data_IF_698341758421
#
_entry.id   IF_698341758421
#
_cell.length_a   1.000
_cell.length_b   1.000
_cell.length_c   1.000
_cell.angle_alpha   90.00
_cell.angle_beta   90.00
_cell.angle_gamma   90.00
#
_symmetry.space_group_name_H-M   'P 1'
#
loop_
_entity.id
_entity.type
_entity.pdbx_description
1 polymer ?
#
# COMPACT_ATOMS: atom_id res chain seq x y z
N UNK A 1 22.28 -5.62 -0.18
CA UNK A 1 22.44 -4.24 0.26
C UNK A 1 22.99 -4.33 1.82
N UNK A 2 23.22 -3.00 2.23
CA UNK A 2 23.56 -3.14 3.84
C UNK A 2 22.21 -3.92 4.63
N UNK A 3 21.41 -3.83 4.80
CA UNK A 3 20.38 -4.44 5.37
C UNK A 3 19.51 -5.78 5.19
N UNK A 4 20.57 -6.77 4.14
CA UNK A 4 20.78 -7.90 3.57
C UNK A 4 19.19 -7.70 2.83
N UNK A 5 18.78 -6.80 2.36
CA UNK A 5 17.42 -7.03 1.19
C UNK A 5 17.83 -7.13 -0.08
N UNK A 6 18.14 -8.14 -1.03
CA UNK A 6 17.93 -8.65 -2.26
C UNK A 6 18.08 -7.56 -3.31
N UNK A 7 18.81 -6.95 -3.78
CA UNK A 7 18.98 -5.96 -5.22
C UNK A 7 19.20 -6.32 -6.48
N UNK A 8 19.05 -7.65 -6.48
CA UNK A 8 19.68 -8.03 -8.09
C UNK A 8 18.68 -7.38 -9.14
N UNK A 9 17.25 -6.83 -9.01
CA UNK A 9 16.63 -6.78 -9.78
C UNK A 9 16.28 -4.85 -9.47
N UNK A 10 17.36 -3.99 -8.90
CA UNK A 10 17.49 -2.77 -8.86
C UNK A 10 18.33 -2.33 -10.19
N UNK A 11 17.29 -1.32 -11.23
CA UNK A 11 18.33 -1.17 -12.29
C UNK A 11 18.60 0.17 -11.79
N UNK A 12 19.95 0.72 -12.51
CA UNK A 12 20.45 1.92 -12.41
C UNK A 12 20.17 2.73 -13.82
N UNK A 13 19.01 3.77 -13.54
CA UNK A 13 19.14 4.74 -15.30
C UNK A 13 20.37 5.71 -14.99
N UNK A 14 21.06 5.71 -16.27
CA UNK A 14 21.90 6.68 -16.92
C UNK A 14 20.94 7.77 -17.22
N UNK A 15 19.72 8.00 -17.04
CA UNK A 15 19.11 9.29 -18.04
C UNK A 15 18.45 10.12 -16.81
N UNK A 16 17.66 9.48 -15.65
CA UNK A 16 17.04 9.50 -14.68
C UNK A 16 17.60 9.88 -13.20
N UNK A 17 17.70 10.99 -12.85
CA UNK A 17 18.14 10.91 -10.93
C UNK A 17 16.95 10.47 -10.74
N UNK A 18 17.37 9.27 -9.47
CA UNK A 18 16.75 8.89 -8.11
C UNK A 18 15.58 10.24 -7.88
N UNK A 19 14.66 9.15 -7.64
CA UNK A 19 13.24 10.52 -7.36
C UNK A 19 13.54 11.07 -6.33
N UNK A 20 13.25 12.46 -5.36
CA UNK A 20 12.70 12.72 -4.03
C UNK A 20 11.82 13.59 -4.09
N UNK A 21 11.52 13.80 -2.60
CA UNK A 21 10.64 13.92 -2.29
C UNK A 21 10.86 14.99 -1.18
N UNK A 22 10.33 16.39 -1.22
CA UNK A 22 10.23 17.73 -0.03
C UNK A 22 9.37 17.47 1.37
N UNK A 23 10.01 17.02 2.21
CA UNK A 23 8.76 17.07 3.09
C UNK A 23 8.74 17.82 4.56
N UNK A 24 7.47 18.72 4.01
CA UNK A 24 7.19 19.55 5.37
C UNK A 24 6.36 19.12 6.58
N UNK A 25 7.16 19.24 7.74
CA UNK A 25 6.61 18.67 8.83
C UNK A 25 6.32 19.67 9.64
N UNK A 26 4.83 19.67 10.10
CA UNK A 26 3.89 20.60 10.92
C UNK A 26 4.72 20.54 12.62
N UNK A 27 6.17 21.36 13.00
CA UNK A 27 5.96 21.06 14.57
C UNK A 27 5.35 20.98 15.60
N UNK A 28 3.91 21.69 15.61
CA UNK A 28 2.51 21.48 16.09
C UNK A 28 1.86 20.39 16.50
N UNK A 29 1.80 19.94 15.28
CA UNK A 29 1.06 19.23 14.77
C UNK A 29 1.12 17.74 14.65
N UNK A 30 2.71 17.80 13.86
CA UNK A 30 3.52 16.23 13.32
C UNK A 30 2.65 16.14 11.73
N UNK A 31 1.79 16.56 11.69
CA UNK A 31 1.34 16.49 10.18
C UNK A 31 2.26 17.32 9.01
N UNK A 32 2.18 16.10 8.56
CA UNK A 32 3.28 16.52 7.04
C UNK A 32 2.37 16.82 5.69
N UNK A 33 3.03 17.76 4.83
CA UNK A 33 2.80 18.06 3.43
C UNK A 33 4.37 17.40 2.50
N UNK A 34 3.95 16.60 1.53
CA UNK A 34 5.21 15.36 0.91
C UNK A 34 4.40 16.04 -0.65
N UNK A 35 5.81 17.04 -1.44
CA UNK A 35 6.02 17.04 -2.75
C UNK A 35 7.31 16.10 -2.94
N UNK A 36 6.33 15.41 -4.28
CA UNK A 36 6.92 14.13 -4.73
C UNK A 36 7.67 14.44 -6.13
N UNK A 37 9.14 14.29 -6.51
CA UNK A 37 9.34 14.03 -7.95
C UNK A 37 9.58 12.30 -7.60
N UNK A 38 9.21 12.04 -9.00
CA UNK A 38 8.90 10.52 -9.03
C UNK A 38 11.09 9.92 -9.51
N UNK A 39 11.15 10.94 -10.25
CA UNK A 39 12.60 10.75 -11.45
C UNK A 39 12.79 9.74 -11.30
N UNK A 40 13.54 8.25 -11.71
CA UNK A 40 13.66 7.15 -12.51
C UNK A 40 12.43 5.79 -11.85
N UNK A 41 11.76 6.23 -10.45
CA UNK A 41 11.05 5.43 -10.54
C UNK A 41 9.68 5.96 -11.28
N UNK A 42 9.38 7.01 -11.76
CA UNK A 42 8.34 7.01 -12.76
C UNK A 42 8.30 7.06 -14.18
N UNK A 43 9.65 6.26 -14.07
CA UNK A 43 10.31 5.72 -15.78
C UNK A 43 10.34 4.39 -15.95
N UNK A 44 9.93 3.73 -14.41
CA UNK A 44 9.70 1.96 -14.67
C UNK A 44 8.55 1.22 -15.65
N UNK A 45 9.10 0.19 -16.50
CA UNK A 45 8.11 -0.12 -17.73
C UNK A 45 7.40 -1.32 -17.49
N UNK A 46 6.71 -2.11 -18.22
CA UNK A 46 6.31 -3.59 -18.37
C UNK A 46 7.74 -4.65 -18.44
N UNK A 47 8.57 -3.89 -19.37
CA UNK A 47 9.96 -4.68 -19.75
C UNK A 47 10.78 -5.28 -18.26
N UNK A 48 10.66 -3.96 -17.43
CA UNK A 48 11.61 -3.72 -16.36
C UNK A 48 11.09 -4.65 -15.47
N UNK A 49 9.26 -5.17 -15.28
CA UNK A 49 8.27 -5.90 -14.63
C UNK A 49 8.46 -6.93 -14.54
N UNK A 50 8.87 -7.27 -16.78
CA UNK A 50 9.25 -8.81 -17.42
C UNK A 50 10.24 -9.30 -16.27
N UNK A 51 11.27 -8.97 -16.75
CA UNK A 51 12.81 -8.91 -16.20
C UNK A 51 12.69 -9.68 -14.52
N UNK A 52 11.56 -8.68 -13.91
CA UNK A 52 11.41 -9.26 -12.67
C UNK A 52 10.72 -10.28 -12.59
N UNK A 53 9.94 -10.69 -13.34
CA UNK A 53 8.97 -11.64 -12.92
C UNK A 53 8.95 -12.52 -12.64
N UNK A 54 10.33 -13.38 -12.78
CA UNK A 54 11.05 -14.47 -11.63
C UNK A 54 11.00 -14.12 -10.52
N UNK A 55 11.25 -13.34 -9.96
CA UNK A 55 10.72 -12.79 -8.45
C UNK A 55 9.93 -12.75 -7.54
N UNK A 56 9.54 -12.43 -8.53
CA UNK A 56 7.51 -12.01 -8.45
C UNK A 56 6.94 -13.56 -7.91
N UNK A 57 7.27 -14.37 -8.95
CA UNK A 57 6.74 -15.62 -9.24
C UNK A 57 6.99 -16.63 -7.75
N UNK A 58 8.29 -16.59 -7.49
CA UNK A 58 9.21 -17.04 -6.10
C UNK A 58 8.99 -16.29 -4.84
N UNK A 59 8.22 -15.46 -4.99
CA UNK A 59 7.68 -14.58 -3.63
C UNK A 59 6.68 -15.16 -2.88
N UNK A 60 6.25 -14.73 -1.85
CA UNK A 60 5.22 -15.22 -1.11
C UNK A 60 4.30 -13.75 -0.82
N UNK A 61 5.02 -12.94 -1.09
CA UNK A 61 4.12 -11.85 -1.14
C UNK A 61 4.47 -10.59 -2.08
N UNK A 62 3.51 -9.93 -3.09
CA UNK A 62 3.90 -8.97 -3.45
C UNK A 62 2.84 -7.63 -2.67
N UNK A 63 4.33 -6.58 -2.38
CA UNK A 63 3.77 -5.62 -1.86
C UNK A 63 3.86 -4.45 -3.10
N UNK A 64 2.38 -3.63 -3.01
CA UNK A 64 3.24 -2.17 -3.77
C UNK A 64 2.11 -1.13 -3.42
N UNK A 65 2.74 -0.15 -4.15
CA UNK A 65 1.99 1.20 -3.60
C UNK A 65 1.54 2.01 -4.80
N UNK A 66 0.93 2.92 -5.09
CA UNK A 66 0.78 3.65 -6.62
C UNK A 66 1.50 4.57 -6.76
N UNK A 67 2.99 4.86 -6.46
CA UNK A 67 3.98 5.48 -7.14
C UNK A 67 4.54 5.99 -7.92
N UNK A 68 4.40 4.77 -8.94
CA UNK A 68 5.29 3.76 -10.11
C UNK A 68 4.19 4.38 -11.14
N UNK A 69 4.02 4.05 -12.62
CA UNK A 69 3.43 4.61 -13.79
C UNK A 69 2.36 3.29 -13.49
N UNK A 70 0.87 3.72 -13.71
CA UNK A 70 -0.32 2.96 -13.02
C UNK A 70 -0.64 1.93 -13.49
N UNK A 71 -0.20 1.60 -15.37
CA UNK A 71 -0.20 0.43 -16.08
C UNK A 71 0.65 -0.41 -15.97
N UNK A 72 1.54 0.02 -15.10
CA UNK A 72 3.39 -0.89 -15.07
C UNK A 72 2.89 -1.74 -13.26
N UNK A 73 2.12 -1.02 -12.51
CA UNK A 73 1.79 -1.46 -11.60
C UNK A 73 0.34 -2.36 -11.47
N UNK A 74 -0.52 -1.94 -12.19
CA UNK A 74 -1.47 -2.97 -12.83
C UNK A 74 -1.11 -4.29 -13.29
N UNK A 75 -0.37 -3.95 -14.33
CA UNK A 75 0.52 -5.33 -15.16
C UNK A 75 1.29 -6.03 -13.86
N UNK A 76 2.05 -5.39 -13.18
CA UNK A 76 2.44 -6.32 -11.67
C UNK A 76 1.91 -7.33 -11.04
N UNK A 77 0.64 -6.58 -10.72
CA UNK A 77 -0.32 -6.86 -9.93
C UNK A 77 -0.58 -8.43 -10.22
N UNK A 78 -0.91 -8.03 -12.00
CA UNK A 78 -1.46 -9.19 -12.63
C UNK A 78 -0.57 -10.36 -12.71
N UNK A 79 0.48 -10.00 -12.97
CA UNK A 79 1.65 -11.33 -12.93
C UNK A 79 1.52 -11.60 -11.72
N UNK A 80 1.43 -11.29 -9.92
CA UNK A 80 1.79 -12.02 -9.20
C UNK A 80 0.42 -12.48 -8.89
N UNK A 81 -0.90 -12.14 -8.98
CA UNK A 81 -2.38 -12.27 -8.84
C UNK A 81 -2.31 -13.80 -9.78
N UNK A 82 -1.99 -14.23 -10.69
CA UNK A 82 -1.59 -15.03 -12.06
C UNK A 82 -1.25 -15.90 -11.58
N UNK A 83 -0.22 -16.55 -10.69
CA UNK A 83 0.79 -16.84 -10.29
C UNK A 83 0.15 -17.37 -8.52
N UNK A 84 -0.75 -17.35 -7.89
CA UNK A 84 -1.25 -17.66 -6.75
C UNK A 84 -0.48 -16.82 -5.43
N UNK A 85 0.45 -15.60 -5.62
CA UNK A 85 1.07 -14.55 -5.17
C UNK A 85 0.25 -13.78 -4.26
N UNK A 86 0.08 -13.52 -3.18
CA UNK A 86 -0.84 -12.57 -2.34
C UNK A 86 -0.26 -11.30 -2.74
N UNK A 87 -0.85 -10.16 -3.50
CA UNK A 87 -1.25 -9.18 -2.85
C UNK A 87 -1.72 -8.22 -2.35
N UNK A 88 -0.82 -7.59 -2.03
CA UNK A 88 -0.62 -6.05 -1.05
C UNK A 88 -0.96 -5.00 -1.56
N UNK A 89 -2.01 -4.17 -1.61
CA UNK A 89 -1.56 -3.00 -2.49
C UNK A 89 -2.04 -1.71 -1.20
N UNK A 90 -1.43 -0.97 -0.77
CA UNK A 90 -1.40 0.49 -0.44
C UNK A 90 -1.42 1.10 -1.52
N UNK A 91 -2.28 1.80 -1.48
CA UNK A 91 -3.20 2.69 -2.75
C UNK A 91 -2.56 4.21 -2.34
N UNK A 92 -1.36 4.40 -2.12
CA UNK A 92 -0.89 5.61 -2.11
C UNK A 92 0.55 5.99 -3.37
N UNK A 93 -0.01 7.13 -3.55
CA UNK A 93 -0.88 8.02 -3.60
C UNK A 93 -2.56 7.70 -4.11
N UNK A 94 -3.71 7.85 -3.88
CA UNK A 94 -5.13 7.48 -4.07
C UNK A 94 -4.89 7.89 -6.03
N UNK A 95 -5.33 6.60 -7.11
CA UNK A 95 -5.52 6.77 -7.98
C UNK A 95 -6.65 5.92 -8.47
N UNK A 96 -7.01 6.10 -10.09
CA UNK A 96 -8.65 5.44 -10.52
C UNK A 96 -7.85 4.18 -10.46
N UNK A 97 -8.32 3.16 -10.28
CA UNK A 97 -7.71 1.42 -10.68
C UNK A 97 -8.65 1.19 -11.66
N UNK A 98 -8.12 0.28 -12.54
CA UNK A 98 -9.48 -0.53 -13.48
C UNK A 98 -10.20 -1.43 -12.55
N UNK A 99 -11.46 -1.60 -13.29
CA UNK A 99 -12.14 -2.93 -11.82
C UNK A 99 -11.74 -4.11 -12.02
N UNK A 100 -11.24 -4.57 -12.42
CA UNK A 100 -10.57 -5.75 -12.85
C UNK A 100 -9.83 -5.98 -11.65
N UNK A 101 -8.50 -5.17 -11.57
CA UNK A 101 -7.50 -4.72 -10.09
C UNK A 101 -7.96 -4.99 -9.48
N UNK A 102 -9.26 -4.65 -8.70
CA UNK A 102 -9.76 -5.16 -7.19
C UNK A 102 -9.70 -6.52 -7.11
N UNK A 103 -10.35 -7.04 -8.02
CA UNK A 103 -10.61 -8.47 -7.86
C UNK A 103 -8.86 -9.54 -7.70
N UNK A 104 -8.05 -8.83 -7.87
CA UNK A 104 -6.94 -9.35 -7.99
C UNK A 104 -6.06 -9.13 -6.51
N UNK A 105 -6.42 -8.12 -5.97
CA UNK A 105 -6.30 -7.74 -4.60
C UNK A 105 -6.50 -8.66 -3.24
N UNK A 106 -5.26 -9.10 -2.87
CA UNK A 106 -5.53 -9.82 -1.46
C UNK A 106 -6.05 -8.77 -0.46
N UNK A 107 -4.90 -8.03 0.07
CA UNK A 107 -4.95 -7.04 1.23
C UNK A 107 -4.99 -5.82 0.55
N UNK A 108 -6.00 -5.08 0.70
CA UNK A 108 -5.98 -3.51 0.73
C UNK A 108 -5.97 -2.56 1.70
N UNK A 109 -5.14 -1.90 1.62
CA UNK A 109 -4.61 -0.90 2.81
C UNK A 109 -4.24 0.19 2.62
N UNK A 110 -5.71 0.98 2.16
CA UNK A 110 -5.68 2.10 2.21
C UNK A 110 -5.67 3.09 3.72
N UNK A 111 -5.50 4.46 3.96
CA UNK A 111 -5.78 5.36 5.01
C UNK A 111 -6.97 5.65 4.98
N UNK A 112 -7.65 7.03 5.77
CA UNK A 112 -9.05 7.45 5.51
C UNK A 112 -9.29 8.17 4.66
N UNK A 113 -8.03 8.97 4.33
CA UNK A 113 -8.45 9.47 2.63
C UNK A 113 -8.21 8.85 1.30
N UNK A 114 -7.52 7.86 1.26
CA UNK A 114 -7.31 7.06 0.11
C UNK A 114 -8.33 6.09 0.25
N UNK A 115 -9.36 5.66 1.36
CA UNK A 115 -10.55 4.72 0.87
C UNK A 115 -11.66 5.95 0.52
N UNK A 116 -11.67 6.90 1.40
CA UNK A 116 -12.75 8.39 0.96
C UNK A 116 -12.59 8.51 -0.71
N UNK A 117 -11.50 8.03 -1.37
CA UNK A 117 -11.25 8.57 -2.70
C UNK A 117 -12.08 7.38 -3.81
N UNK A 118 -11.84 6.43 -3.13
CA UNK A 118 -12.74 4.56 -3.87
C UNK A 118 -14.33 4.40 -3.87
N UNK A 119 -14.71 5.09 -2.35
CA UNK A 119 -16.07 5.00 -1.83
C UNK A 119 -16.57 6.44 -1.92
N UNK A 120 -16.03 7.19 -2.85
CA UNK A 120 -16.88 8.55 -2.26
C UNK A 120 -17.60 9.13 -1.61
N UNK A 121 -17.38 8.80 0.04
CA UNK A 121 -17.86 9.82 0.97
C UNK A 121 -16.74 9.95 1.99
N UNK A 122 -16.42 10.26 3.10
CA UNK A 122 -15.59 10.67 3.84
C UNK A 122 -15.62 9.26 4.86
N UNK A 123 -14.47 9.25 5.68
CA UNK A 123 -14.32 8.55 6.15
C UNK A 123 -13.76 9.08 7.91
N UNK A 124 -14.77 9.29 8.74
CA UNK A 124 -14.00 10.13 10.24
C UNK A 124 -14.74 9.07 11.05
N UNK A 125 -15.47 7.82 11.57
CA UNK A 125 -15.97 7.01 11.97
C UNK A 125 -15.59 5.93 12.27
N UNK A 126 -15.73 4.80 12.76
CA UNK A 126 -15.48 3.22 12.85
C UNK A 126 -16.82 2.65 11.80
N UNK A 127 -18.43 3.78 11.53
CA UNK A 127 -19.08 3.24 11.15
C UNK A 127 -18.88 3.68 9.43
N UNK A 128 -18.03 4.78 9.06
CA UNK A 128 -17.81 4.81 7.97
C UNK A 128 -16.65 3.85 7.21
N UNK A 129 -15.87 3.85 7.98
CA UNK A 129 -14.79 3.07 7.81
C UNK A 129 -15.32 1.37 7.44
N UNK A 130 -16.17 0.77 8.33
CA UNK A 130 -17.27 -0.49 7.75
C UNK A 130 -18.02 0.00 6.77
N UNK A 131 -18.59 0.90 6.92
CA UNK A 131 -19.13 1.01 5.14
C UNK A 131 -18.13 0.93 3.70
N UNK A 132 -17.44 1.64 4.12
CA UNK A 132 -16.25 2.10 3.03
C UNK A 132 -15.68 0.33 2.77
N UNK A 133 -15.43 -0.44 3.50
CA UNK A 133 -14.92 -1.25 3.89
C UNK A 133 -15.56 -2.70 2.92
N UNK A 134 -16.78 -2.30 3.19
CA UNK A 134 -18.09 -3.11 2.52
C UNK A 134 -17.76 -2.93 1.08
N UNK A 135 -18.26 -2.00 0.73
CA UNK A 135 -18.00 -0.94 -0.47
C UNK A 135 -16.77 -1.56 -1.81
N UNK A 136 -15.64 -1.52 -0.93
CA UNK A 136 -14.28 -2.06 -1.52
C UNK A 136 -14.46 -3.51 -1.74
N UNK A 137 -14.78 -4.45 -0.15
CA UNK A 137 -15.04 -6.01 -1.07
C UNK A 137 -16.28 -6.09 -2.12
N UNK A 138 -17.29 -5.24 -2.19
CA UNK A 138 -18.24 -5.29 -3.39
C UNK A 138 -17.45 -5.08 -4.73
N UNK A 139 -16.48 -4.70 -4.62
CA UNK A 139 -15.63 -4.09 -6.07
C UNK A 139 -14.48 -5.33 -6.25
N UNK A 140 -14.35 -6.62 -5.26
CA UNK A 140 -13.64 -7.55 -5.64
C UNK A 140 -12.44 -7.51 -4.61
N UNK A 141 -12.22 -6.82 -3.92
CA UNK A 141 -11.42 -6.84 -2.93
C UNK A 141 -11.30 -8.39 -1.63
N UNK A 142 -10.86 -8.49 -1.29
CA UNK A 142 -10.82 -9.73 -0.55
C UNK A 142 -10.14 -9.83 1.02
N UNK A 143 -9.47 -8.57 1.17
CA UNK A 143 -9.28 -8.41 2.71
C UNK A 143 -9.15 -6.92 2.51
N UNK A 144 -10.06 -6.38 3.64
CA UNK A 144 -9.79 -4.51 3.35
C UNK A 144 -9.47 -4.00 4.50
N UNK A 145 -8.38 -3.56 4.71
CA UNK A 145 -7.61 -2.81 5.82
C UNK A 145 -7.56 -1.24 5.78
N UNK A 146 -8.59 -0.35 7.12
CA UNK A 146 -8.47 1.10 6.68
C UNK A 146 -8.03 1.48 8.17
N UNK A 147 -6.85 1.83 7.72
CA UNK A 147 -5.67 2.83 8.46
C UNK A 147 -6.23 3.81 9.17
N UNK A 148 -6.70 3.93 10.38
CA UNK A 148 -6.97 5.45 11.01
C UNK A 148 -6.47 5.95 12.48
N UNK A 149 -5.11 6.47 11.62
CA UNK A 149 -4.20 7.00 12.52
C UNK A 149 -4.18 6.67 13.74
N UNK A 150 -3.91 7.39 14.95
CA UNK A 150 -4.22 7.01 16.08
C UNK A 150 -5.29 6.21 16.90
N UNK A 151 -6.66 5.81 16.18
CA UNK A 151 -7.61 5.56 16.80
C UNK A 151 -7.70 4.05 16.43
N UNK A 152 -6.36 3.35 15.16
CA UNK A 152 -6.10 2.25 15.34
C UNK A 152 -6.62 1.59 13.76
N UNK A 153 -6.89 0.27 13.50
CA UNK A 153 -7.09 0.23 11.53
C UNK A 153 -8.85 -0.86 12.26
N UNK A 154 -9.08 -0.68 10.87
CA UNK A 154 -10.89 -1.76 10.61
C UNK A 154 -10.12 -2.52 9.84
N UNK A 155 -10.53 -3.64 10.06
CA UNK A 155 -10.25 -4.91 9.07
C UNK A 155 -11.66 -5.34 8.84
N UNK A 156 -11.99 -5.77 6.94
CA UNK A 156 -12.52 -6.17 6.92
C UNK A 156 -13.05 -7.33 6.08
N UNK A 157 -14.07 -8.75 5.79
CA UNK A 157 -13.49 -9.65 4.66
C UNK A 157 -14.76 -9.67 4.61
N UNK A 158 -15.42 -10.95 4.09
CA UNK A 158 -16.72 -11.16 3.40
C UNK A 158 -16.83 -12.48 4.69
N UNK A 159 -16.04 -12.84 5.60
CA UNK A 159 -16.12 -13.61 6.49
C UNK A 159 -16.78 -13.18 8.09
N UNK A 160 -15.31 -12.29 8.20
CA UNK A 160 -15.90 -11.03 9.34
C UNK A 160 -15.06 -9.99 9.49
N UNK A 161 -15.24 -9.04 10.42
CA UNK A 161 -15.00 -7.72 10.32
C UNK A 161 -14.23 -7.39 11.96
N UNK A 162 -13.26 -6.26 11.99
CA UNK A 162 -12.90 -6.05 13.39
C UNK A 162 -12.54 -5.36 13.45
N UNK A 163 -12.29 -4.08 14.64
CA UNK A 163 -11.68 -2.86 15.04
C UNK A 163 -10.80 -3.29 16.05
N UNK A 164 -9.66 -2.96 15.47
CA UNK A 164 -7.68 -3.00 16.56
C UNK A 164 -7.82 -1.66 16.83
N UNK A 165 -7.98 -1.19 18.44
CA UNK A 165 -6.76 -0.12 18.95
C UNK A 165 -5.66 0.31 18.34
N UNK A 166 -4.87 1.47 18.07
CA UNK A 166 -3.58 1.65 18.17
C UNK A 166 -2.82 1.55 19.36
N UNK A 167 -1.56 0.74 19.23
CA UNK A 167 -1.19 0.37 20.37
C UNK A 167 -0.56 1.87 20.79
N UNK A 168 -1.15 1.60 22.36
CA UNK A 168 -0.84 2.56 23.37
C UNK A 168 1.02 3.12 23.46
N UNK A 169 1.25 4.27 22.59
CA UNK A 169 2.37 4.79 22.68
C UNK A 169 2.48 5.81 23.61
N UNK A 170 2.95 5.92 24.84
CA UNK A 170 3.32 6.75 26.04
C UNK A 170 4.20 7.91 25.49
N UNK A 171 4.88 8.17 24.16
CA UNK A 171 5.75 9.13 23.53
C UNK A 171 4.81 9.94 23.22
N UNK A 172 5.63 11.25 22.62
CA UNK A 172 5.04 11.98 21.48
C UNK A 172 5.26 11.53 19.93
N UNK A 173 4.33 11.35 19.61
CA UNK A 173 4.58 11.59 18.17
C UNK A 173 4.90 12.92 17.56
N UNK A 174 5.94 12.78 16.57
CA UNK A 174 6.75 13.89 16.00
C UNK A 174 6.70 14.00 14.78
N UNK A 175 6.33 12.72 13.97
CA UNK A 175 6.12 12.73 12.50
C UNK A 175 6.09 11.58 12.27
N UNK A 176 5.00 11.39 11.35
CA UNK A 176 3.94 10.15 11.19
C UNK A 176 4.54 9.67 9.66
N UNK A 177 5.59 10.31 8.97
CA UNK A 177 5.78 9.83 7.95
C UNK A 177 6.72 8.29 7.94
N UNK A 178 6.29 7.97 7.16
CA UNK A 178 6.40 6.45 6.70
C UNK A 178 5.64 5.38 7.63
N UNK A 179 4.59 5.96 8.66
CA UNK A 179 4.12 4.68 9.23
C UNK A 179 3.33 3.63 8.64
N UNK A 180 2.41 4.28 7.33
CA UNK A 180 2.08 3.41 6.40
C UNK A 180 2.78 2.39 6.02
N UNK A 181 3.96 2.90 5.48
CA UNK A 181 4.85 1.98 4.98
C UNK A 181 5.45 1.03 6.24
N UNK A 182 5.71 1.57 7.20
CA UNK A 182 5.70 0.34 8.31
C UNK A 182 4.83 -0.49 8.66
N UNK A 183 4.03 0.28 8.81
CA UNK A 183 2.39 -0.78 8.56
C UNK A 183 2.46 -1.83 7.60
N UNK A 184 2.48 -1.55 6.51
CA UNK A 184 2.55 -2.50 5.56
C UNK A 184 3.44 -3.63 5.32
N UNK A 185 4.69 -3.51 5.98
CA UNK A 185 5.94 -4.05 5.62
C UNK A 185 6.01 -5.21 6.85
N UNK A 186 5.17 -4.50 8.29
CA UNK A 186 5.05 -5.59 9.57
C UNK A 186 3.46 -6.10 8.93
N UNK A 187 2.44 -6.08 8.23
CA UNK A 187 1.52 -7.04 7.70
C UNK A 187 2.25 -7.92 6.39
N UNK A 188 2.89 -7.78 5.88
CA UNK A 188 3.82 -8.49 4.74
C UNK A 188 4.52 -9.48 5.72
N UNK A 189 5.27 -9.29 6.35
CA UNK A 189 6.23 -10.11 7.30
C UNK A 189 5.33 -10.72 8.24
N UNK A 190 4.19 -10.68 8.55
CA UNK A 190 3.29 -11.65 9.44
C UNK A 190 2.62 -12.49 8.40
N UNK A 191 2.28 -11.77 7.45
CA UNK A 191 1.33 -12.99 6.37
C UNK A 191 2.44 -13.71 5.73
N UNK A 192 3.57 -13.61 5.71
CA UNK A 192 4.71 -14.97 5.21
C UNK A 192 5.35 -15.80 6.00
N UNK A 193 5.05 -15.21 7.39
CA UNK A 193 5.43 -15.97 8.47
C UNK A 193 4.15 -16.63 9.05
N UNK A 194 2.95 -16.82 8.13
CA UNK A 194 2.08 -17.68 8.70
C UNK A 194 1.24 -17.18 9.69
N UNK A 195 1.74 -15.82 10.37
CA UNK A 195 0.85 -15.87 11.66
C UNK A 195 -0.46 -15.26 11.39
N UNK A 196 -1.14 -16.28 12.06
CA UNK A 196 -2.71 -15.23 11.75
C UNK A 196 -3.08 -14.42 12.96
#
# INVERSE_FOLDING_TARGET
>A
SEFGVNISNLTISEKHSTGVAGIFVNKKTGENAINVVPGAAGKITKSDIDNASQTIKESEIFLTQLEAPLDVVEYAIEIASSNNIDVILNPAPARKLEQKTFSMIDYFTPNETEASFYVEHKIETQEDAKKAANQLIDKGVKNVIITLGEKGVYFANEKQNFFTNAFDFKGKVVDTTGAGDGFNAGLAVALAEEKK
#
